data_IF_974274009007
#
_entry.id   IF_974274009007
#
_cell.length_a   1.000
_cell.length_b   1.000
_cell.length_c   1.000
_cell.angle_alpha   90.00
_cell.angle_beta   90.00
_cell.angle_gamma   90.00
#
_symmetry.space_group_name_H-M   'P 1'
#
loop_
_entity.id
_entity.type
_entity.pdbx_description
1 polymer ?
#
# COMPACT_ATOMS: atom_id res chain seq x y z
N UNK A 1 5.86 -14.75 -9.85
CA UNK A 1 5.80 -16.29 -10.17
C UNK A 1 6.52 -16.73 -9.13
N UNK A 2 5.89 -18.07 -8.63
CA UNK A 2 7.01 -18.88 -7.59
C UNK A 2 8.46 -19.66 -8.74
N UNK A 3 9.33 -20.00 -8.09
CA UNK A 3 10.30 -20.01 -8.64
C UNK A 3 10.50 -20.85 -9.90
N UNK A 4 9.28 -21.96 -9.64
CA UNK A 4 8.88 -22.90 -11.06
C UNK A 4 7.75 -22.28 -11.97
N UNK A 5 7.50 -21.01 -11.61
CA UNK A 5 6.79 -20.42 -12.88
C UNK A 5 5.25 -20.55 -12.77
N UNK A 6 4.48 -21.38 -12.04
CA UNK A 6 3.45 -21.94 -11.80
C UNK A 6 2.49 -21.16 -11.28
N UNK A 7 2.64 -20.70 -9.98
CA UNK A 7 2.01 -19.92 -9.14
C UNK A 7 2.48 -18.53 -9.79
N UNK A 8 0.98 -17.22 -9.34
CA UNK A 8 1.25 -15.92 -8.93
C UNK A 8 1.20 -16.02 -7.71
N UNK A 9 2.78 -15.65 -7.38
CA UNK A 9 2.35 -14.89 -5.60
C UNK A 9 2.04 -13.47 -5.47
N UNK A 10 2.22 -12.47 -6.00
CA UNK A 10 2.23 -11.33 -6.20
C UNK A 10 0.58 -10.41 -7.30
N UNK A 11 0.25 -9.75 -6.97
CA UNK A 11 -0.62 -9.17 -8.57
C UNK A 11 -0.27 -7.42 -8.19
N UNK A 12 -0.52 -6.52 -9.38
CA UNK A 12 -0.81 -5.26 -9.30
C UNK A 12 -2.15 -4.99 -10.26
N UNK A 13 -2.81 -4.22 -9.51
CA UNK A 13 -3.85 -3.24 -10.60
C UNK A 13 -3.40 -2.08 -10.49
N UNK A 14 -3.17 -2.16 -11.99
CA UNK A 14 -2.93 -0.90 -13.13
C UNK A 14 -4.08 0.23 -12.63
N UNK A 15 -3.25 1.47 -12.99
CA UNK A 15 -4.28 2.97 -12.68
C UNK A 15 -4.54 3.09 -11.27
N UNK A 16 -3.58 1.97 -10.74
CA UNK A 16 -4.86 2.62 -9.40
C UNK A 16 -3.51 2.83 -8.16
N UNK A 17 -3.19 4.04 -7.37
CA UNK A 17 -2.73 4.33 -6.47
C UNK A 17 -1.48 3.16 -5.57
N UNK A 18 -2.43 2.71 -5.24
CA UNK A 18 -1.68 1.79 -4.25
C UNK A 18 -2.89 0.43 -4.17
N UNK A 19 -2.47 -0.68 -5.16
CA UNK A 19 -3.17 -2.17 -5.19
C UNK A 19 -2.37 -3.00 -5.17
N UNK A 20 -1.97 -3.64 -4.48
CA UNK A 20 -1.19 -4.97 -4.38
C UNK A 20 -1.40 -5.98 -3.39
N UNK A 21 -1.57 -7.30 -4.18
CA UNK A 21 -1.63 -8.41 -3.26
C UNK A 21 -0.44 -9.49 -3.27
N UNK A 22 -0.83 -10.14 -1.99
CA UNK A 22 0.83 -11.30 -2.33
C UNK A 22 -0.10 -12.38 -1.85
N UNK A 23 0.71 -13.60 -1.94
CA UNK A 23 -0.04 -14.89 -1.80
C UNK A 23 0.53 -15.31 -0.06
N UNK A 24 1.80 -14.76 0.07
CA UNK A 24 2.32 -15.51 1.48
C UNK A 24 1.88 -14.33 2.29
N UNK A 25 2.67 -14.41 3.80
CA UNK A 25 2.75 -13.98 5.23
C UNK A 25 3.47 -12.75 5.29
N UNK A 26 3.36 -11.12 4.74
CA UNK A 26 4.30 -10.43 5.30
C UNK A 26 4.45 -10.06 6.74
N UNK A 27 3.41 -10.15 7.57
CA UNK A 27 3.34 -10.22 8.70
C UNK A 27 4.07 -10.89 9.78
N UNK A 28 4.75 -11.68 9.07
CA UNK A 28 5.96 -13.03 9.91
C UNK A 28 7.51 -11.94 9.96
N UNK A 29 6.92 -11.11 9.15
CA UNK A 29 8.71 -10.26 8.69
C UNK A 29 8.60 -9.26 9.20
N UNK A 30 7.51 -8.55 9.46
CA UNK A 30 7.27 -6.91 10.28
C UNK A 30 7.86 -6.89 11.09
N UNK A 31 8.68 -5.88 11.88
CA UNK A 31 9.21 -5.73 13.19
C UNK A 31 8.77 -4.01 13.51
N UNK A 32 8.65 -3.74 14.86
CA UNK A 32 7.93 -2.24 15.25
C UNK A 32 9.56 -1.05 14.82
N UNK A 33 10.65 -1.75 14.34
CA UNK A 33 11.49 -0.82 14.21
C UNK A 33 11.63 -0.48 12.48
N UNK A 34 11.06 -2.14 12.07
CA UNK A 34 11.38 -2.12 10.50
C UNK A 34 10.06 -3.07 10.12
N UNK A 35 9.48 -2.12 9.79
CA UNK A 35 7.96 -2.72 9.39
C UNK A 35 8.23 -3.22 8.02
N UNK A 36 7.40 -4.11 7.37
CA UNK A 36 7.02 -4.90 6.17
C UNK A 36 6.93 -3.82 4.92
N UNK A 37 7.88 -3.63 4.09
CA UNK A 37 7.62 -2.54 2.79
C UNK A 37 5.85 -2.77 2.21
N UNK A 38 5.18 -3.49 2.17
CA UNK A 38 3.58 -3.62 2.14
C UNK A 38 3.10 -2.53 2.47
N UNK A 39 3.40 -2.74 3.68
CA UNK A 39 2.50 -1.86 4.77
C UNK A 39 3.18 -0.67 4.81
N UNK A 40 4.42 -0.26 5.46
CA UNK A 40 5.33 1.12 5.17
C UNK A 40 3.92 1.58 4.33
N UNK A 41 4.46 0.95 2.80
CA UNK A 41 4.36 2.07 1.63
C UNK A 41 2.69 2.15 1.39
N UNK A 42 1.62 1.22 1.55
CA UNK A 42 0.35 1.37 1.76
C UNK A 42 0.25 2.54 2.58
N UNK A 43 0.92 2.64 4.03
CA UNK A 43 0.31 4.02 4.61
C UNK A 43 0.98 4.98 4.08
N UNK A 44 1.86 5.11 3.75
CA UNK A 44 2.79 6.22 3.11
C UNK A 44 1.43 6.55 1.60
N UNK A 45 1.44 5.50 1.21
CA UNK A 45 0.16 5.88 -0.21
C UNK A 45 -1.22 6.42 0.54
N UNK A 46 -1.59 5.90 0.87
CA UNK A 46 -3.28 6.21 1.77
C UNK A 46 -3.38 7.69 2.35
N UNK A 47 -2.01 8.37 2.80
CA UNK A 47 -1.62 9.57 3.36
C UNK A 47 -1.77 10.66 2.49
N UNK A 48 -1.79 9.98 1.34
CA UNK A 48 -2.02 10.94 -0.42
C UNK A 48 -2.87 10.76 -0.83
N UNK A 49 -3.64 10.43 -0.91
CA UNK A 49 -4.88 10.23 -1.25
C UNK A 49 -6.41 10.16 -0.55
N UNK A 50 -6.66 11.52 -1.20
CA UNK A 50 -7.65 12.49 -1.13
C UNK A 50 -8.68 11.65 -1.15
N UNK A 51 -9.39 11.98 0.25
CA UNK A 51 -10.75 10.59 0.74
C UNK A 51 -12.15 11.27 -0.17
N UNK A 52 -13.05 11.16 -0.99
CA UNK A 52 -14.05 11.63 -0.97
C UNK A 52 -14.67 12.06 0.15
N UNK A 53 -15.44 12.91 0.09
CA UNK A 53 -15.62 13.71 1.65
C UNK A 53 -14.57 14.49 2.56
N UNK A 54 -13.54 14.37 1.87
CA UNK A 54 -12.50 15.15 2.89
C UNK A 54 -12.76 16.18 2.53
N UNK A 55 -12.71 17.39 3.67
CA UNK A 55 -12.82 18.83 3.69
C UNK A 55 -11.21 19.27 3.20
N UNK A 56 -11.12 19.99 2.16
CA UNK A 56 -9.74 20.03 2.08
C UNK A 56 -9.72 21.55 2.84
N UNK A 57 -8.22 22.34 3.49
CA UNK A 57 -8.43 23.06 4.36
C UNK A 57 -9.07 24.50 3.93
N UNK A 58 -10.06 25.04 4.62
CA UNK A 58 -10.16 26.45 3.73
C UNK A 58 -9.23 27.14 3.47
N UNK A 59 -9.40 28.18 2.10
CA UNK A 59 -7.83 29.18 2.13
C UNK A 59 -8.49 30.21 3.35
N UNK A 60 -8.34 30.63 4.12
CA UNK A 60 -8.40 31.09 5.00
C UNK A 60 -6.93 31.86 4.95
N UNK A 61 -7.12 32.60 4.12
CA UNK A 61 -5.42 33.94 4.52
C UNK A 61 -5.54 34.38 5.67
N UNK A 62 -4.23 34.13 6.53
CA UNK A 62 -4.21 34.64 7.18
C UNK A 62 -3.77 36.05 7.37
#
# INVERSE_FOLDING_TARGET
MSPDGVLVEMCELADHPWMVSCQFHPEFGSRPHRPHPLFRNFIGAAKDVLREGSQPPLPLST
#
